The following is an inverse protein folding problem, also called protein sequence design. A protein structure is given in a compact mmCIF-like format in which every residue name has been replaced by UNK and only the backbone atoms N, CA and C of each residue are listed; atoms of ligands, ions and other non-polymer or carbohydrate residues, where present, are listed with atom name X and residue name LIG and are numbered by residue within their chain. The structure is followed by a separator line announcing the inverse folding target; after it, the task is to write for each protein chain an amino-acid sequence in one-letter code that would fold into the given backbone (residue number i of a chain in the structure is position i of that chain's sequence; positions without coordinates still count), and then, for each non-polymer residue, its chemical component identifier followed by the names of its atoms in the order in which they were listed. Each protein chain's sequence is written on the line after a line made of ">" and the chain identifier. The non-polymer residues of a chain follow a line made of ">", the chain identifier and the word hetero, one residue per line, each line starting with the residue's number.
data_IF_451407944420
#
_entry.id   IF_451407944420
#
_cell.length_a   1.000
_cell.length_b   1.000
_cell.length_c   1.000
_cell.angle_alpha   90.00
_cell.angle_beta   90.00
_cell.angle_gamma   90.00
#
_symmetry.space_group_name_H-M   'P 1'
#
loop_
_entity.id
_entity.type
_entity.pdbx_description
1 polymer ?
#
# COMPACT_ATOMS: atom_id res chain seq x y z
N UNK A 1 -36.53 -33.64 -69.04
CA UNK A 1 -34.92 -34.33 -68.69
C UNK A 1 -34.85 -34.08 -67.07
N UNK A 2 -34.51 -34.55 -65.94
CA UNK A 2 -34.58 -34.59 -64.54
C UNK A 2 -33.14 -35.06 -64.41
N UNK A 3 -32.63 -33.83 -63.63
CA UNK A 3 -30.95 -33.94 -63.16
C UNK A 3 -30.54 -34.76 -62.34
N UNK A 4 -29.23 -35.00 -62.50
CA UNK A 4 -28.68 -36.18 -61.72
C UNK A 4 -27.89 -35.77 -60.38
N UNK A 5 -28.76 -35.04 -59.67
CA UNK A 5 -28.32 -34.43 -58.57
C UNK A 5 -28.85 -34.68 -57.09
N UNK A 6 -29.39 -35.84 -56.97
CA UNK A 6 -30.25 -36.24 -55.89
C UNK A 6 -29.67 -37.44 -54.61
N UNK A 7 -29.47 -37.98 -55.63
CA UNK A 7 -28.55 -39.79 -55.08
C UNK A 7 -27.05 -39.30 -54.63
N UNK A 8 -26.51 -38.98 -55.42
CA UNK A 8 -24.69 -38.54 -54.92
C UNK A 8 -24.92 -37.81 -53.52
N UNK A 9 -26.02 -36.95 -53.03
CA UNK A 9 -25.73 -36.35 -51.74
C UNK A 9 -26.10 -36.76 -50.82
N UNK A 10 -27.07 -38.23 -51.06
CA UNK A 10 -27.77 -38.91 -49.94
C UNK A 10 -26.15 -40.03 -49.82
N UNK A 11 -25.91 -40.77 -50.67
CA UNK A 11 -24.74 -41.53 -50.31
C UNK A 11 -23.36 -40.64 -49.87
N UNK A 12 -23.10 -39.76 -50.47
CA UNK A 12 -22.27 -38.72 -49.53
C UNK A 12 -22.69 -38.32 -47.86
N UNK A 13 -23.54 -38.43 -47.52
CA UNK A 13 -24.05 -38.11 -46.54
C UNK A 13 -24.26 -39.33 -45.56
N UNK A 14 -24.31 -40.73 -45.85
CA UNK A 14 -24.44 -42.00 -45.47
C UNK A 14 -22.86 -42.40 -44.91
N UNK A 15 -22.05 -41.69 -45.95
CA UNK A 15 -20.27 -42.35 -45.82
C UNK A 15 -19.84 -41.54 -45.01
N UNK A 16 -20.04 -39.78 -44.92
CA UNK A 16 -20.01 -39.18 -43.70
C UNK A 16 -20.06 -39.82 -42.20
N UNK A 17 -21.47 -39.60 -42.37
CA UNK A 17 -22.28 -40.23 -40.43
C UNK A 17 -21.23 -41.62 -40.55
N UNK A 18 -21.31 -42.43 -41.03
CA UNK A 18 -20.39 -43.84 -40.73
C UNK A 18 -18.98 -43.61 -40.46
N UNK A 19 -18.66 -42.51 -41.44
CA UNK A 19 -16.91 -41.73 -40.59
C UNK A 19 -17.16 -41.00 -39.21
N UNK A 20 -18.35 -40.56 -38.91
CA UNK A 20 -18.38 -39.85 -37.86
C UNK A 20 -18.50 -41.07 -36.60
N UNK A 21 -19.37 -41.90 -36.92
CA UNK A 21 -19.46 -43.06 -35.77
C UNK A 21 -18.08 -43.83 -35.50
N UNK A 22 -17.75 -43.90 -36.60
CA UNK A 22 -16.45 -44.97 -36.65
C UNK A 22 -15.48 -44.28 -35.57
N UNK A 23 -15.14 -42.66 -35.46
CA UNK A 23 -14.30 -42.13 -34.59
C UNK A 23 -14.62 -41.96 -33.21
N UNK A 24 -16.06 -43.15 -32.61
CA UNK A 24 -16.34 -42.66 -31.30
C UNK A 24 -16.35 -44.08 -31.07
N UNK A 25 -16.62 -44.83 -31.94
CA UNK A 25 -17.33 -46.70 -31.53
C UNK A 25 -16.24 -47.31 -32.06
N UNK A 26 -16.19 -48.68 -31.64
CA UNK A 26 -15.45 -50.19 -32.34
C UNK A 26 -16.01 -50.12 -33.48
N UNK A 27 -15.18 -50.90 -34.49
CA UNK A 27 -16.17 -50.94 -35.99
C UNK A 27 -16.91 -51.48 -35.66
N UNK A 28 -17.76 -52.83 -34.87
CA UNK A 28 -18.64 -53.82 -34.66
C UNK A 28 -19.75 -53.16 -34.64
N UNK A 29 -19.43 -52.35 -33.12
CA UNK A 29 -20.60 -51.49 -32.78
C UNK A 29 -21.00 -50.54 -34.15
N UNK A 30 -20.46 -49.84 -34.94
CA UNK A 30 -20.80 -48.64 -35.57
C UNK A 30 -21.11 -49.50 -36.88
N UNK A 31 -20.95 -50.52 -36.90
CA UNK A 31 -21.83 -51.31 -38.33
C UNK A 31 -23.44 -51.39 -37.76
N UNK A 32 -23.15 -51.99 -36.53
CA UNK A 32 -24.36 -52.65 -35.65
C UNK A 32 -25.34 -51.04 -35.63
N UNK A 33 -25.21 -50.47 -35.11
CA UNK A 33 -25.72 -48.64 -34.88
C UNK A 33 -26.15 -47.94 -36.48
N UNK A 34 -25.21 -48.11 -37.40
CA UNK A 34 -25.38 -47.80 -38.74
C UNK A 34 -26.80 -48.18 -39.27
N UNK A 35 -26.25 -49.75 -39.00
CA UNK A 35 -27.82 -50.39 -39.74
C UNK A 35 -28.79 -50.30 -39.13
N UNK A 36 -29.01 -50.80 -37.84
CA UNK A 36 -30.04 -50.51 -36.85
C UNK A 36 -30.93 -49.46 -36.65
N UNK A 37 -30.19 -48.16 -36.46
CA UNK A 37 -30.26 -46.72 -35.87
C UNK A 37 -30.73 -45.90 -36.74
N UNK A 38 -29.79 -46.05 -38.06
CA UNK A 38 -29.01 -44.61 -38.57
C UNK A 38 -29.64 -44.60 -39.70
N UNK A 39 -29.69 -45.64 -40.62
CA UNK A 39 -29.86 -46.23 -42.09
C UNK A 39 -31.25 -45.48 -42.36
N UNK A 40 -32.13 -45.48 -41.50
CA UNK A 40 -33.49 -45.56 -42.01
C UNK A 40 -33.89 -44.18 -41.46
N UNK A 41 -32.98 -43.25 -40.83
CA UNK A 41 -33.50 -42.15 -39.87
C UNK A 41 -32.69 -41.33 -40.85
N UNK A 42 -33.10 -40.71 -41.99
CA UNK A 42 -32.33 -39.15 -42.23
C UNK A 42 -31.65 -38.07 -41.19
N UNK A 43 -30.52 -38.66 -41.51
CA UNK A 43 -29.88 -37.77 -40.29
C UNK A 43 -29.18 -36.05 -40.70
N UNK A 44 -30.14 -35.00 -40.59
CA UNK A 44 -30.09 -33.97 -40.66
C UNK A 44 -28.97 -32.88 -39.79
N UNK A 45 -27.88 -33.20 -39.87
CA UNK A 45 -26.49 -32.43 -39.25
C UNK A 45 -27.06 -31.18 -40.29
N UNK A 46 -27.54 -30.06 -39.64
CA UNK A 46 -27.44 -28.69 -40.06
C UNK A 46 -26.12 -28.66 -39.68
N UNK A 47 -24.95 -27.73 -39.87
CA UNK A 47 -23.29 -27.82 -39.21
C UNK A 47 -23.80 -26.95 -38.64
N UNK A 48 -23.60 -27.39 -37.32
CA UNK A 48 -23.69 -25.99 -36.17
C UNK A 48 -22.81 -24.77 -36.81
N UNK A 49 -23.64 -23.38 -37.07
CA UNK A 49 -22.59 -22.16 -37.60
C UNK A 49 -21.74 -22.60 -38.56
N UNK A 50 -21.87 -21.20 -39.58
CA UNK A 50 -21.49 -21.54 -40.92
C UNK A 50 -19.85 -22.57 -41.54
N UNK A 51 -19.96 -22.36 -42.75
CA UNK A 51 -18.49 -23.54 -42.90
C UNK A 51 -17.69 -22.06 -42.99
N UNK A 52 -16.84 -21.92 -42.77
CA UNK A 52 -15.72 -20.78 -43.25
C UNK A 52 -15.51 -20.35 -44.22
N UNK A 53 -15.77 -20.68 -45.52
CA UNK A 53 -15.87 -20.39 -46.61
C UNK A 53 -16.86 -19.40 -47.01
N UNK A 54 -17.75 -19.37 -46.34
CA UNK A 54 -19.17 -17.92 -46.35
C UNK A 54 -19.61 -17.11 -46.09
N UNK A 55 -18.09 -16.86 -45.28
CA UNK A 55 -18.50 -15.21 -44.73
C UNK A 55 -17.21 -14.39 -45.38
N UNK A 56 -17.30 -13.93 -46.09
CA UNK A 56 -15.77 -12.45 -46.26
C UNK A 56 -16.07 -12.02 -44.90
N UNK A 57 -15.14 -12.46 -44.20
CA UNK A 57 -14.22 -11.93 -43.46
C UNK A 57 -13.25 -12.53 -42.38
N UNK A 58 -12.08 -12.12 -41.50
CA UNK A 58 -11.43 -13.11 -39.99
C UNK A 58 -11.95 -12.93 -39.21
N UNK A 59 -13.73 -13.50 -38.78
CA UNK A 59 -14.37 -13.46 -37.63
C UNK A 59 -13.67 -14.41 -37.23
N UNK A 60 -13.17 -14.48 -35.91
CA UNK A 60 -13.10 -15.18 -34.30
C UNK A 60 -13.98 -16.23 -34.69
N UNK A 61 -14.17 -17.24 -34.58
CA UNK A 61 -15.28 -18.61 -34.09
C UNK A 61 -15.25 -18.36 -32.33
N UNK A 62 -16.41 -17.69 -32.50
CA UNK A 62 -16.87 -17.42 -31.38
C UNK A 62 -17.37 -18.40 -30.35
N UNK A 63 -17.00 -20.13 -30.30
CA UNK A 63 -17.03 -21.04 -29.83
C UNK A 63 -15.68 -21.55 -29.22
N UNK A 64 -14.72 -21.46 -30.00
CA UNK A 64 -13.44 -21.35 -29.54
C UNK A 64 -12.97 -20.17 -28.58
N UNK A 65 -13.28 -19.49 -29.01
CA UNK A 65 -12.98 -17.56 -28.33
C UNK A 65 -13.60 -18.22 -26.47
N UNK A 66 -14.99 -18.41 -26.39
CA UNK A 66 -15.42 -18.95 -25.68
C UNK A 66 -14.38 -20.15 -24.30
N UNK A 67 -14.34 -21.00 -25.47
CA UNK A 67 -13.36 -22.32 -24.92
C UNK A 67 -12.17 -21.93 -24.42
N UNK A 68 -11.10 -20.59 -24.82
CA UNK A 68 -10.16 -20.50 -24.44
C UNK A 68 -10.45 -19.32 -23.13
N UNK A 69 -11.41 -18.69 -23.36
CA UNK A 69 -11.51 -18.44 -22.20
C UNK A 69 -11.97 -18.36 -20.96
N UNK A 70 -12.65 -20.10 -20.92
CA UNK A 70 -12.94 -20.82 -19.52
C UNK A 70 -11.87 -21.68 -19.35
N UNK A 71 -11.12 -21.95 -20.48
CA UNK A 71 -9.82 -22.04 -19.90
C UNK A 71 -8.60 -21.37 -19.09
N UNK A 72 -8.92 -20.19 -19.67
CA UNK A 72 -8.05 -19.09 -18.84
C UNK A 72 -8.66 -19.01 -17.13
N UNK A 73 -9.75 -18.71 -17.35
CA UNK A 73 -10.48 -18.34 -16.00
C UNK A 73 -10.17 -19.73 -14.99
N UNK A 74 -10.13 -20.82 -15.78
CA UNK A 74 -9.90 -21.91 -14.73
C UNK A 74 -8.49 -22.04 -14.16
N UNK A 75 -7.59 -21.62 -15.12
CA UNK A 75 -6.17 -21.59 -14.74
C UNK A 75 -5.64 -20.38 -13.94
N UNK A 76 -6.61 -19.38 -13.89
CA UNK A 76 -5.74 -17.86 -13.00
C UNK A 76 -7.03 -18.71 -11.93
N UNK A 77 -8.04 -19.48 -11.44
CA UNK A 77 -8.59 -19.58 -10.28
C UNK A 77 -7.70 -21.03 -9.30
N UNK A 78 -6.94 -22.10 -10.61
CA UNK A 78 -6.39 -22.47 -10.13
C UNK A 78 -5.00 -21.96 -9.65
N UNK A 79 -4.12 -21.08 -10.11
CA UNK A 79 -3.07 -20.50 -9.67
C UNK A 79 -3.21 -19.22 -8.46
N UNK A 80 -4.61 -18.38 -8.09
CA UNK A 80 -4.42 -18.21 -6.85
C UNK A 80 -4.79 -18.81 -5.74
N UNK A 81 -5.56 -20.05 -5.77
CA UNK A 81 -5.57 -21.02 -4.74
C UNK A 81 -4.29 -22.13 -4.67
N UNK A 82 -3.51 -22.19 -5.52
CA UNK A 82 -1.92 -22.70 -4.84
C UNK A 82 -1.43 -21.75 -4.41
N UNK A 83 -1.41 -20.28 -4.98
CA UNK A 83 -0.34 -18.89 -4.61
C UNK A 83 -1.37 -18.96 -2.89
N UNK A 84 -2.72 -19.07 -3.03
CA UNK A 84 -3.52 -18.81 -1.41
C UNK A 84 -2.54 -19.60 -0.33
N UNK A 85 -2.43 -21.15 -0.70
CA UNK A 85 -2.33 -22.16 -0.13
C UNK A 85 -0.54 -21.89 0.32
N UNK A 86 0.10 -21.43 -0.28
CA UNK A 86 1.73 -21.31 0.09
C UNK A 86 1.97 -20.46 1.03
N UNK A 87 1.16 -19.24 1.84
CA UNK A 87 0.67 -18.12 2.63
C UNK A 87 0.59 -19.26 4.09
N UNK A 88 1.12 -18.88 4.74
CA UNK A 88 0.50 -19.05 6.37
C UNK A 88 -1.02 -18.68 6.31
N UNK A 89 -1.92 -19.38 7.14
CA UNK A 89 -3.11 -19.07 7.25
C UNK A 89 -2.98 -18.35 8.67
N UNK A 90 -3.56 -17.02 8.12
CA UNK A 90 -3.24 -15.68 8.84
C UNK A 90 -4.10 -16.07 9.97
N UNK A 91 -3.56 -15.59 11.19
CA UNK A 91 -3.66 -15.42 12.67
C UNK A 91 -5.23 -15.34 13.18
N UNK A 92 -6.32 -15.97 13.15
CA UNK A 92 -7.74 -15.62 13.80
C UNK A 92 -7.24 -14.66 14.59
N UNK A 93 -9.06 -13.87 14.76
CA UNK A 93 -9.06 -12.89 15.84
C UNK A 93 -8.77 -13.18 17.35
N UNK A 94 -9.58 -14.58 17.35
CA UNK A 94 -8.68 -15.32 19.20
C UNK A 94 -7.49 -15.67 18.99
N UNK A 95 -6.98 -16.01 18.20
CA UNK A 95 -5.34 -16.23 18.67
C UNK A 95 -4.17 -15.19 18.79
N UNK A 96 -4.63 -13.82 17.99
CA UNK A 96 -4.02 -12.75 18.13
C UNK A 96 -4.65 -12.24 19.56
N UNK A 97 -5.73 -12.38 20.07
CA UNK A 97 -5.61 -11.85 21.46
C UNK A 97 -5.40 -12.38 22.52
N UNK A 98 -5.04 -13.81 22.21
CA UNK A 98 -4.54 -14.65 23.23
C UNK A 98 -2.87 -14.66 23.25
N UNK A 99 -2.44 -14.17 22.17
CA UNK A 99 -1.23 -13.85 21.82
C UNK A 99 -0.81 -12.78 22.44
N UNK A 100 -1.75 -11.44 23.34
CA UNK A 100 -1.69 -10.45 23.47
C UNK A 100 -0.97 -9.76 22.18
N UNK A 101 -0.88 -9.73 21.16
CA UNK A 101 0.18 -9.15 20.22
C UNK A 101 -0.28 -7.80 19.84
N UNK A 102 -1.58 -7.42 20.37
CA UNK A 102 -1.66 -5.96 20.56
C UNK A 102 -1.54 -5.22 21.82
N UNK A 103 -1.12 -6.09 22.88
CA UNK A 103 -0.82 -5.34 24.25
C UNK A 103 0.69 -4.56 24.66
N UNK A 104 0.57 -3.62 24.18
CA UNK A 104 1.99 -2.95 24.62
C UNK A 104 2.19 -3.24 26.06
N UNK A 105 2.61 -3.89 26.86
CA UNK A 105 3.21 -4.02 28.39
C UNK A 105 2.94 -3.13 29.33
N UNK A 106 1.58 -2.54 29.57
CA UNK A 106 1.32 -1.92 30.26
C UNK A 106 1.64 -1.55 31.63
N UNK A 107 1.79 -0.60 32.59
CA UNK A 107 2.26 -0.58 33.82
C UNK A 107 1.19 -0.54 34.76
N UNK A 108 -0.36 -0.61 33.98
CA UNK A 108 -1.17 -1.01 34.70
C UNK A 108 -1.88 -2.12 34.48
N UNK A 109 -2.10 -2.54 35.79
CA UNK A 109 -3.01 -4.07 35.91
C UNK A 109 -3.90 -4.12 35.15
N UNK A 110 -4.64 -5.01 34.52
CA UNK A 110 -5.66 -5.87 34.68
C UNK A 110 -5.44 -6.97 33.98
N UNK A 111 -6.28 -8.15 35.50
CA UNK A 111 -6.26 -9.24 35.96
C UNK A 111 -5.93 -10.32 34.82
N UNK A 112 -4.54 -11.11 35.41
CA UNK A 112 -4.55 -12.46 35.41
C UNK A 112 -3.56 -12.77 36.79
N UNK A 113 -3.63 -13.24 37.64
CA UNK A 113 -2.36 -13.60 39.03
C UNK A 113 -1.26 -14.80 38.16
N UNK A 114 -0.78 -14.38 36.94
CA UNK A 114 0.21 -15.55 36.68
C UNK A 114 1.77 -15.15 37.35
N UNK A 115 2.05 -15.56 38.84
CA UNK A 115 3.42 -15.08 39.68
C UNK A 115 4.30 -15.10 39.21
N UNK A 116 4.73 -14.86 37.67
CA UNK A 116 6.05 -15.63 36.95
C UNK A 116 7.05 -14.74 36.62
N UNK A 117 6.00 -13.71 35.77
CA UNK A 117 7.01 -12.72 34.67
C UNK A 117 6.88 -11.33 35.62
N UNK A 118 8.28 -10.83 35.59
CA UNK A 118 8.69 -9.63 36.09
C UNK A 118 8.00 -8.65 34.94
N UNK A 119 6.88 -8.04 35.48
CA UNK A 119 6.05 -7.53 34.00
C UNK A 119 6.96 -6.22 33.52
N UNK A 120 8.03 -6.07 32.83
CA UNK A 120 9.11 -4.89 32.22
C UNK A 120 7.89 -3.79 32.01
N UNK A 121 7.74 -3.03 33.39
CA UNK A 121 7.11 -1.57 32.95
C UNK A 121 7.72 -1.00 31.65
N UNK A 122 6.81 -0.51 31.23
CA UNK A 122 6.78 0.29 29.70
C UNK A 122 7.40 1.69 30.43
N UNK A 123 8.79 1.92 30.16
CA UNK A 123 9.33 3.55 30.17
C UNK A 123 9.49 4.60 29.21
N UNK A 124 9.21 5.98 29.49
CA UNK A 124 9.30 6.61 28.32
C UNK A 124 10.62 6.37 27.40
N UNK A 125 11.88 6.33 28.16
CA UNK A 125 12.94 6.37 28.10
C UNK A 125 13.70 5.15 26.93
N UNK A 126 12.77 3.72 27.49
CA UNK A 126 13.17 2.97 26.21
C UNK A 126 12.93 3.29 25.10
N UNK A 127 11.69 4.43 24.66
CA UNK A 127 11.17 4.97 23.21
C UNK A 127 12.21 5.96 22.89
N UNK A 128 12.93 6.43 23.90
CA UNK A 128 13.60 7.50 23.12
C UNK A 128 14.71 7.49 21.98
N UNK A 129 15.47 6.37 21.67
CA UNK A 129 15.74 5.77 20.11
C UNK A 129 15.07 5.85 19.31
N UNK A 130 13.98 5.86 19.37
CA UNK A 130 12.42 5.42 18.18
C UNK A 130 12.18 6.95 18.18
N UNK A 131 12.37 7.80 19.05
CA UNK A 131 12.40 9.15 18.81
C UNK A 131 13.63 9.96 17.58
N UNK A 132 14.67 9.63 18.03
CA UNK A 132 15.79 9.90 17.14
C UNK A 132 16.22 9.43 15.86
N UNK A 133 15.92 8.04 15.48
CA UNK A 133 15.25 7.29 14.59
C UNK A 133 14.17 8.07 13.55
N UNK A 134 13.26 8.08 14.06
CA UNK A 134 12.29 9.01 13.73
C UNK A 134 12.87 10.74 13.36
N UNK A 135 13.57 10.77 13.91
CA UNK A 135 14.02 12.41 13.51
C UNK A 135 15.25 12.56 12.68
N UNK A 136 15.67 11.72 12.56
CA UNK A 136 16.88 11.44 10.89
C UNK A 136 15.93 10.99 10.08
N UNK A 137 14.98 10.31 10.55
CA UNK A 137 14.04 10.18 9.20
C UNK A 137 13.57 11.28 8.78
N UNK A 138 12.88 11.88 9.17
CA UNK A 138 11.72 13.05 8.73
C UNK A 138 12.36 14.07 8.26
N UNK A 139 14.17 14.21 9.22
CA UNK A 139 14.65 15.32 8.25
C UNK A 139 15.47 14.89 6.79
N UNK A 140 15.09 13.81 6.86
CA UNK A 140 15.89 13.19 5.31
C UNK A 140 15.09 13.22 4.28
N UNK A 141 13.79 12.78 4.28
CA UNK A 141 12.28 13.23 3.99
C UNK A 141 11.72 14.51 3.52
N UNK A 142 12.16 15.53 4.44
CA UNK A 142 11.61 16.80 4.08
C UNK A 142 13.21 17.41 3.59
N UNK A 143 13.97 17.49 3.63
CA UNK A 143 15.72 18.43 3.30
C UNK A 143 15.19 19.32 3.32
N UNK A 144 15.52 20.12 2.10
CA UNK A 144 15.67 21.41 2.18
C UNK A 144 13.94 22.06 2.73
N UNK A 145 12.83 20.98 2.35
CA UNK A 145 11.33 21.56 2.34
C UNK A 145 11.28 21.78 4.18
N UNK A 146 12.28 21.61 5.03
CA UNK A 146 12.26 21.62 6.51
C UNK A 146 12.55 23.07 7.01
N UNK A 147 13.26 23.74 6.33
CA UNK A 147 13.13 25.58 6.13
C UNK A 147 12.42 26.24 5.25
N UNK A 148 11.91 25.76 4.47
CA UNK A 148 10.77 26.57 3.61
C UNK A 148 9.61 25.95 4.00
N UNK A 149 9.06 24.63 4.22
CA UNK A 149 7.50 24.42 4.60
C UNK A 149 7.04 24.13 3.27
N UNK A 150 5.35 24.47 3.24
CA UNK A 150 4.52 24.77 2.58
C UNK A 150 3.99 23.04 2.17
N UNK A 151 3.15 23.18 0.47
CA UNK A 151 2.63 22.06 -0.05
C UNK A 151 3.30 20.66 -0.54
N UNK A 152 4.42 21.04 -0.74
CA UNK A 152 5.30 19.79 -1.16
C UNK A 152 5.61 18.87 0.52
N UNK A 153 6.46 19.69 1.19
CA UNK A 153 6.26 19.41 3.00
C UNK A 153 5.12 18.42 3.12
N UNK A 154 4.10 19.56 3.38
CA UNK A 154 2.67 18.76 3.45
C UNK A 154 2.34 17.20 3.00
N UNK A 155 2.44 17.03 1.29
CA UNK A 155 1.76 16.30 0.56
C UNK A 155 3.19 14.99 0.91
N UNK A 156 4.70 15.10 1.80
CA UNK A 156 5.58 14.10 2.34
C UNK A 156 4.79 13.40 3.47
N UNK A 157 4.91 14.42 4.11
CA UNK A 157 4.28 13.94 5.82
C UNK A 157 2.64 13.16 5.75
N UNK A 158 2.36 13.78 4.90
CA UNK A 158 0.97 12.93 4.87
C UNK A 158 0.91 11.33 4.68
N UNK A 159 1.70 10.97 3.84
CA UNK A 159 2.13 9.66 3.43
C UNK A 159 3.14 9.78 4.21
N UNK A 160 3.88 10.02 5.52
CA UNK A 160 5.34 9.47 5.88
C UNK A 160 4.27 8.73 7.48
N UNK A 161 5.32 8.23 7.56
CA UNK A 161 5.35 7.54 8.92
C UNK A 161 5.59 8.17 10.37
N UNK A 162 4.28 7.62 11.31
CA UNK A 162 4.53 9.41 12.77
C UNK A 162 4.31 7.92 13.96
N UNK A 163 4.97 6.36 13.85
CA UNK A 163 5.97 5.71 14.99
C UNK A 163 7.14 6.31 15.29
N UNK A 164 7.19 6.53 16.64
CA UNK A 164 8.33 7.58 17.13
C UNK A 164 8.68 8.68 16.87
N UNK A 165 7.14 9.82 16.36
CA UNK A 165 7.27 11.01 16.58
C UNK A 165 6.91 11.68 18.06
N UNK A 166 7.46 12.51 18.52
CA UNK A 166 6.93 13.09 19.80
C UNK A 166 5.84 13.87 19.27
N UNK A 167 4.91 13.85 20.07
CA UNK A 167 3.22 14.86 19.55
C UNK A 167 2.67 15.19 20.99
N UNK A 168 1.95 16.35 20.96
CA UNK A 168 1.62 17.41 21.37
C UNK A 168 -0.16 17.53 20.52
N UNK A 169 -1.04 17.03 21.41
CA UNK A 169 -1.88 17.37 21.60
C UNK A 169 -2.58 18.76 21.62
N UNK A 170 -3.09 19.43 20.61
CA UNK A 170 -3.07 20.57 20.73
C UNK A 170 -4.28 21.47 20.71
N UNK A 171 -5.51 20.26 19.93
CA UNK A 171 -7.18 20.78 19.95
C UNK A 171 -7.17 19.30 20.11
N UNK A 172 -8.34 18.94 20.87
CA UNK A 172 -9.50 18.07 20.69
C UNK A 172 -11.09 18.82 21.26
N UNK A 173 -11.77 17.55 20.76
CA UNK A 173 -12.99 17.94 20.98
C UNK A 173 -13.70 17.32 22.49
N UNK A 174 -12.62 16.62 22.88
CA UNK A 174 -12.69 16.42 24.49
C UNK A 174 -11.19 17.63 25.19
N UNK A 175 -11.97 18.14 26.34
CA UNK A 175 -10.78 19.38 26.67
C UNK A 175 -9.78 18.19 27.40
N UNK A 176 -10.21 17.33 28.12
CA UNK A 176 -9.31 16.23 28.96
C UNK A 176 -8.35 15.98 28.00
N UNK A 177 -7.96 15.99 27.14
CA UNK A 177 -6.96 15.60 26.28
C UNK A 177 -6.38 16.46 25.42
N UNK A 178 -6.83 17.58 25.58
CA UNK A 178 -5.75 18.57 25.53
C UNK A 178 -4.31 18.50 26.30
N UNK A 179 -2.91 18.95 25.94
CA UNK A 179 -1.82 18.85 26.50
C UNK A 179 -1.39 17.44 26.84
N UNK A 180 -2.19 16.23 26.35
CA UNK A 180 -1.14 15.09 26.49
C UNK A 180 -0.33 15.42 25.16
N UNK A 181 1.34 14.60 26.29
CA UNK A 181 2.16 14.85 25.39
C UNK A 181 2.98 13.84 25.49
N UNK A 182 3.57 12.80 24.26
CA UNK A 182 4.74 12.16 24.32
C UNK A 182 4.94 11.48 22.93
N UNK A 183 5.73 10.41 23.02
CA UNK A 183 6.30 9.53 22.05
C UNK A 183 5.16 8.63 21.39
N UNK A 184 4.94 8.51 19.98
CA UNK A 184 4.01 7.66 19.78
C UNK A 184 4.42 6.03 18.89
N UNK A 185 3.61 5.39 20.30
CA UNK A 185 4.45 3.76 19.78
C UNK A 185 3.79 3.61 19.04
N UNK A 186 2.54 3.71 18.81
CA UNK A 186 1.60 2.43 17.51
C UNK A 186 0.40 3.44 16.98
N UNK A 187 0.10 3.36 15.85
CA UNK A 187 -0.60 3.61 14.75
C UNK A 187 -1.25 3.25 14.32
N UNK A 188 -3.01 3.33 14.81
CA UNK A 188 -3.70 2.38 14.01
C UNK A 188 -4.69 3.43 13.88
N UNK A 189 -5.53 2.28 12.53
CA UNK A 189 -6.65 3.61 12.16
C UNK A 189 -7.18 4.86 12.97
N UNK A 190 -7.90 4.25 13.43
CA UNK A 190 -8.52 5.29 14.06
C UNK A 190 -8.19 6.31 15.35
N UNK A 191 -6.90 5.79 16.03
CA UNK A 191 -6.50 6.08 17.32
C UNK A 191 -4.96 6.09 17.50
N UNK A 192 -4.03 6.75 18.26
CA UNK A 192 -2.83 6.75 18.18
C UNK A 192 -2.04 6.32 19.70
N UNK A 193 -1.26 5.24 19.90
CA UNK A 193 -0.76 5.01 21.42
C UNK A 193 0.25 6.19 21.32
N UNK A 194 0.22 6.57 22.68
CA UNK A 194 1.43 7.83 22.91
C UNK A 194 1.80 7.21 24.58
N UNK A 195 3.14 7.18 24.44
CA UNK A 195 4.01 7.25 25.72
C UNK A 195 3.97 8.32 26.45
N UNK A 196 3.72 8.73 27.77
CA UNK A 196 3.84 9.77 28.21
C UNK A 196 5.21 9.88 28.93
N UNK A 197 6.04 11.49 29.48
CA UNK A 197 6.75 11.38 30.29
C UNK A 197 6.92 10.51 32.01
N UNK A 198 5.12 10.48 31.98
CA UNK A 198 4.61 9.80 33.25
C UNK A 198 4.96 8.38 33.40
N UNK A 199 5.61 7.95 32.33
CA UNK A 199 5.64 6.70 31.72
C UNK A 199 4.05 5.89 31.54
N UNK A 200 3.45 6.13 31.03
CA UNK A 200 2.12 5.80 31.21
C UNK A 200 1.47 6.00 29.46
N UNK A 201 1.29 4.89 28.79
CA UNK A 201 -0.07 4.46 27.79
C UNK A 201 -1.03 5.71 27.66
N UNK A 202 -1.60 6.07 26.90
CA UNK A 202 -2.55 6.83 26.48
C UNK A 202 -2.92 6.60 25.40
N UNK A 203 -3.80 5.87 24.69
CA UNK A 203 -5.01 6.14 23.51
C UNK A 203 -5.73 7.16 23.25
N UNK A 204 -5.36 8.11 22.56
CA UNK A 204 -5.68 9.30 22.03
C UNK A 204 -6.32 8.51 20.57
N UNK A 205 -8.09 8.66 20.45
CA UNK A 205 -8.18 8.86 19.24
C UNK A 205 -8.19 10.04 18.06
N UNK A 206 -8.22 9.67 17.16
CA UNK A 206 -7.79 10.58 15.95
C UNK A 206 -8.64 11.61 15.75
N UNK A 207 -9.97 11.27 15.40
CA UNK A 207 -11.29 11.81 15.23
C UNK A 207 -11.28 13.20 16.42
N UNK A 208 -11.36 14.11 16.02
CA UNK A 208 -11.64 15.48 16.23
C UNK A 208 -9.95 15.63 17.11
N UNK A 209 -9.03 15.19 16.91
CA UNK A 209 -7.90 15.89 17.31
C UNK A 209 -7.01 16.49 16.52
N UNK A 210 -5.88 17.37 16.81
CA UNK A 210 -5.52 17.86 16.72
C UNK A 210 -3.60 17.60 17.20
N UNK A 211 -2.61 17.13 16.72
CA UNK A 211 -1.77 16.81 17.35
C UNK A 211 -0.19 17.61 16.15
N UNK A 212 0.35 18.46 17.59
CA UNK A 212 1.64 19.08 17.16
C UNK A 212 2.51 18.48 17.03
N UNK A 213 3.32 18.31 15.96
CA UNK A 213 4.58 17.78 15.76
C UNK A 213 5.78 18.86 15.95
N UNK A 214 6.85 18.60 16.24
CA UNK A 214 7.92 19.61 16.59
C UNK A 214 8.98 19.04 15.63
N UNK A 215 10.14 19.36 14.80
CA UNK A 215 11.60 19.12 14.32
C UNK A 215 11.92 20.33 14.24
N UNK A 216 13.25 19.35 15.09
CA UNK A 216 14.16 20.37 14.83
C UNK A 216 15.05 20.50 14.02
N UNK A 217 15.58 21.38 13.44
CA UNK A 217 16.66 21.68 12.19
C UNK A 217 17.68 20.89 12.84
N UNK A 218 18.43 20.24 12.28
CA UNK A 218 19.91 19.66 12.23
C UNK A 218 20.70 20.88 12.94
N UNK A 219 21.34 20.71 13.79
CA UNK A 219 21.93 22.45 14.08
C UNK A 219 23.48 21.40 13.68
N UNK A 220 23.81 22.41 12.39
CA UNK A 220 25.14 22.12 11.97
C UNK A 220 26.07 22.13 13.00
N UNK A 221 26.44 20.39 13.28
CA UNK A 221 27.15 20.12 14.87
C UNK A 221 28.43 19.69 13.88
N UNK A 222 29.37 20.58 13.87
CA UNK A 222 31.17 20.04 13.71
C UNK A 222 31.44 19.36 12.70
N UNK A 223 31.97 20.10 11.71
CA UNK A 223 33.02 19.88 10.64
C UNK A 223 33.85 20.59 10.19
N UNK A 224 34.14 21.39 11.24
CA UNK A 224 35.55 21.89 11.14
C UNK A 224 37.19 20.98 11.47
N UNK A 225 36.62 20.00 10.35
CA UNK A 225 38.44 18.92 10.30
C UNK A 225 39.03 20.11 9.82
N UNK A 226 40.18 20.42 10.51
CA UNK A 226 41.71 20.85 10.27
C UNK A 226 42.33 20.85 8.37
N UNK A 227 42.19 21.74 7.86
CA UNK A 227 43.37 21.76 6.84
C UNK A 227 44.31 22.53 6.89
N UNK A 228 45.20 22.27 7.97
CA UNK A 228 46.49 22.93 8.77
C UNK A 228 47.40 22.99 7.97
N UNK A 229 48.12 24.09 7.50
CA UNK A 229 49.39 23.91 7.24
C UNK A 229 49.63 23.68 5.83
N UNK A 230 50.81 24.10 4.68
CA UNK A 230 52.23 24.78 4.80
C UNK A 230 52.32 25.35 4.10
N UNK A 231 51.85 26.70 3.82
CA UNK A 231 53.09 27.74 3.85
C UNK A 231 53.60 28.43 2.76
N UNK A 232 53.34 30.14 2.43
CA UNK A 232 54.44 31.04 2.40
C UNK A 232 54.13 31.95 1.52
N UNK A 233 54.54 33.25 1.95
CA UNK A 233 54.72 34.51 1.89
C UNK A 233 54.39 35.27 0.49
N UNK A 234 53.67 36.40 0.34
CA UNK A 234 54.02 37.16 0.66
C UNK A 234 53.43 38.80 0.50
N UNK A 235 53.67 39.66 1.20
CA UNK A 235 53.33 41.28 1.35
C UNK A 235 53.52 41.86 0.06
N UNK A 236 52.49 42.92 -0.61
CA UNK A 236 52.81 44.59 -0.33
C UNK A 236 51.28 45.23 -1.40
N UNK A 237 51.14 45.86 -0.34
CA UNK A 237 50.42 47.65 -0.87
C UNK A 237 49.74 47.54 -1.89
N UNK A 238 48.24 48.38 -1.95
CA UNK A 238 47.38 49.11 -2.67
C UNK A 238 46.35 49.72 -2.14
N UNK A 239 46.19 51.41 -2.34
CA UNK A 239 45.39 52.21 -1.94
C UNK A 239 44.46 51.97 -2.91
N UNK A 240 43.08 52.17 -3.10
CA UNK A 240 42.14 53.99 -2.46
C UNK A 240 41.19 53.90 -2.96
N UNK A 241 40.65 54.61 -2.03
CA UNK A 241 39.13 55.44 -2.22
C UNK A 241 38.09 54.56 -1.94
N UNK A 242 36.88 55.46 -1.20
CA UNK A 242 35.82 54.89 -1.01
C UNK A 242 34.83 54.86 -1.95
N UNK A 243 33.14 54.29 -1.20
CA UNK A 243 31.82 54.98 -1.58
C UNK A 243 31.19 54.64 -0.91
N UNK A 244 30.21 55.54 0.09
CA UNK A 244 29.53 55.15 1.40
C UNK A 244 27.93 53.95 0.58
N UNK A 245 27.66 52.94 1.15
CA UNK A 245 26.00 53.22 0.82
C UNK A 245 26.09 52.03 1.85
N UNK A 246 24.99 52.47 3.34
CA UNK A 246 25.00 52.14 4.16
C UNK A 246 23.62 51.03 3.93
N UNK A 247 23.33 50.00 3.74
CA UNK A 247 22.18 49.01 3.94
C UNK A 247 22.61 48.35 5.71
N UNK A 248 22.02 48.93 6.29
CA UNK A 248 21.38 48.43 7.48
C UNK A 248 20.28 47.32 7.83
N UNK A 249 21.40 45.98 7.39
CA UNK A 249 20.74 44.73 7.73
C UNK A 249 21.19 44.33 9.39
N UNK A 250 19.78 44.23 9.70
CA UNK A 250 20.01 44.31 11.16
C UNK A 250 20.53 42.66 11.38
N UNK A 251 21.52 42.64 12.30
CA UNK A 251 21.85 41.64 12.65
C UNK A 251 20.98 40.59 13.53
N UNK A 252 20.53 39.46 12.76
CA UNK A 252 20.05 38.54 13.51
C UNK A 252 21.06 37.49 13.73
N UNK A 253 20.94 37.24 15.38
CA UNK A 253 21.60 36.66 16.11
C UNK A 253 21.59 35.06 15.30
N UNK A 254 22.87 34.37 14.85
CA UNK A 254 22.54 33.32 14.91
C UNK A 254 23.11 32.44 15.88
N UNK A 255 22.13 31.08 15.57
CA UNK A 255 22.40 30.38 16.34
C UNK A 255 21.24 29.72 17.67
N UNK A 256 19.49 30.25 17.85
CA UNK A 256 18.69 28.76 17.93
C UNK A 256 18.15 28.56 16.86
N UNK A 257 18.56 26.94 16.64
CA UNK A 257 18.16 26.29 15.58
C UNK A 257 16.82 26.27 15.52
N UNK A 258 16.40 27.17 13.87
CA UNK A 258 15.09 26.83 13.48
C UNK A 258 14.35 25.40 13.85
N UNK A 259 13.12 25.58 14.44
CA UNK A 259 12.49 23.92 15.21
C UNK A 259 11.33 24.66 14.31
N UNK A 260 11.20 23.50 13.09
CA UNK A 260 10.06 23.53 12.56
C UNK A 260 8.52 22.35 13.43
N UNK A 261 7.40 23.18 12.95
CA UNK A 261 6.62 22.89 13.58
C UNK A 261 5.40 22.23 12.46
N UNK A 262 4.45 21.54 12.38
CA UNK A 262 3.13 21.00 11.53
C UNK A 262 2.28 20.25 12.29
N UNK A 263 1.28 20.56 11.98
CA UNK A 263 0.03 19.91 13.20
C UNK A 263 -0.25 19.40 11.66
N UNK A 264 -1.48 17.94 12.53
CA UNK A 264 -1.95 17.12 11.99
C UNK A 264 -3.42 16.89 12.52
N UNK A 265 -3.99 17.25 11.42
CA UNK A 265 -5.39 17.34 11.58
C UNK A 265 -5.75 15.82 11.54
N UNK A 266 -6.18 15.25 12.88
CA UNK A 266 -6.53 13.68 12.89
C UNK A 266 -7.86 13.03 12.22
N UNK A 267 -9.01 14.03 12.20
CA UNK A 267 -9.50 13.36 10.91
C UNK A 267 -9.67 13.15 9.58
N UNK A 268 -8.58 13.92 8.81
CA UNK A 268 -7.61 13.42 7.81
C UNK A 268 -6.76 12.21 7.81
N UNK A 269 -6.66 12.10 9.12
CA UNK A 269 -5.41 11.16 9.21
C UNK A 269 -5.79 9.76 10.20
N UNK A 270 -6.91 9.34 9.89
CA UNK A 270 -7.31 7.91 10.33
C UNK A 270 -7.03 6.65 9.29
N UNK A 271 -6.14 7.03 8.59
CA UNK A 271 -5.68 5.28 8.08
C UNK A 271 -4.38 5.45 8.90
N UNK A 272 -4.15 4.03 8.81
CA UNK A 272 -2.63 3.70 9.32
C UNK A 272 -1.50 4.21 8.79
N UNK A 273 -0.47 4.56 9.03
CA UNK A 273 0.78 4.62 8.55
C UNK A 273 1.14 4.16 6.82
N UNK A 274 1.18 2.37 7.60
CA UNK A 274 1.44 1.38 6.30
C UNK A 274 0.31 1.94 5.00
N UNK A 275 -1.19 1.82 5.11
CA UNK A 275 -2.52 2.25 4.23
C UNK A 275 -2.09 3.84 3.55
N UNK A 276 -1.78 4.70 4.18
CA UNK A 276 -1.26 6.07 3.98
C UNK A 276 0.00 6.12 2.60
N UNK A 277 0.92 5.15 2.55
CA UNK A 277 2.09 5.34 1.87
C UNK A 277 1.35 4.95 0.54
N UNK A 278 0.40 4.21 0.22
CA UNK A 278 0.24 3.87 -1.07
C UNK A 278 -1.84 3.98 -1.71
N UNK A 279 -1.76 5.16 -0.42
CA UNK A 279 -3.09 5.43 -0.13
C UNK A 279 -3.24 7.44 -1.57
N UNK A 280 -3.88 7.66 -2.66
CA UNK A 280 -4.33 8.84 -3.57
C UNK A 280 -5.15 9.43 -1.94
N UNK A 281 -4.81 10.56 -1.90
CA UNK A 281 -4.91 11.83 -0.91
C UNK A 281 -6.28 12.30 -1.64
N UNK A 282 -7.69 12.71 -0.89
CA UNK A 282 -8.00 13.38 -1.85
C UNK A 282 -9.13 14.54 -0.71
N UNK A 283 -8.96 16.06 -1.65
CA UNK A 283 -9.14 16.66 -0.37
C UNK A 283 -10.46 16.88 -0.50
N UNK A 284 -10.46 16.75 0.76
CA UNK A 284 -12.13 16.40 1.37
C UNK A 284 -12.33 17.90 2.23
N UNK A 285 -13.41 18.43 2.02
CA UNK A 285 -13.84 19.74 3.31
C UNK A 285 -14.32 19.30 4.55
N UNK A 286 -13.89 20.02 5.33
CA UNK A 286 -14.24 20.00 6.59
C UNK A 286 -15.17 21.05 7.05
N UNK A 287 -16.14 20.64 7.93
CA UNK A 287 -17.18 21.40 7.52
C UNK A 287 -17.05 21.91 9.23
N UNK A 288 -16.17 21.35 10.31
CA UNK A 288 -15.99 21.55 11.67
C UNK A 288 -14.55 21.07 11.38
N UNK A 289 -13.87 22.64 12.06
CA UNK A 289 -12.65 22.61 12.71
C UNK A 289 -12.20 23.24 14.05
#
# INVERSE_FOLDING_TARGET
>A
MAGPGKSDKSQQSQSLTHSLLARAHSPDSTQRIFAEKIQHRPFLVRPSSPPPAATSGPGPDARAARRVARRRQQSQRSSKRRAAGLKPEPLSARERRRMGLYDIRSSHGGGDNSKTQKKQQISYTTFEPLHDLWLGYVREILGNELFTGGQAAAAKLASADIHGARVRVSRSSCPSRVGIEGIVVRDSRYAVQIVTKKNVVKLVPKEGTMFRVEVAARAAAMGSEGQAGTDSKQTILGQDTGTRQQQEEAAQDPEQGKVFVFEVLGDQFQTRSADRANRKFRAHFLENL
#
